data_IF_497135162443
#
_entry.id   IF_497135162443
#
_cell.length_a   1.000
_cell.length_b   1.000
_cell.length_c   1.000
_cell.angle_alpha   90.00
_cell.angle_beta   90.00
_cell.angle_gamma   90.00
#
_symmetry.space_group_name_H-M   'P 1'
#
loop_
_entity.id
_entity.type
_entity.pdbx_description
1 polymer ?
#
# COMPACT_ATOMS: atom_id res chain seq x y z
N UNK A 1 4.23 19.61 5.98
CA UNK A 1 3.83 18.79 4.88
C UNK A 1 4.46 19.35 3.74
N UNK A 2 5.47 18.28 3.33
CA UNK A 2 6.07 18.39 2.12
C UNK A 2 5.56 17.52 1.10
N UNK A 3 4.65 18.31 -0.07
CA UNK A 3 4.60 17.94 -0.97
C UNK A 3 5.53 16.92 -1.98
N UNK A 4 4.91 15.89 -1.77
CA UNK A 4 5.95 14.98 -2.77
C UNK A 4 5.27 14.62 -3.89
N UNK A 5 5.72 15.09 -5.26
CA UNK A 5 5.69 14.44 -7.01
C UNK A 5 5.71 13.19 -7.05
N UNK A 6 4.76 12.92 -7.26
CA UNK A 6 4.95 11.41 -7.51
C UNK A 6 5.02 11.43 -9.30
N UNK A 7 6.43 10.67 -9.60
CA UNK A 7 6.01 10.60 -11.30
C UNK A 7 5.45 9.46 -11.85
N UNK A 8 4.61 10.30 -13.02
CA UNK A 8 3.45 9.08 -13.27
C UNK A 8 4.23 9.01 -15.21
N UNK A 9 3.49 8.23 -15.76
CA UNK A 9 3.55 7.89 -17.21
C UNK A 9 2.57 8.62 -17.29
N UNK A 10 2.87 9.73 -18.69
CA UNK A 10 1.95 10.47 -19.36
C UNK A 10 0.54 9.56 -19.71
N UNK A 11 0.60 8.59 -19.96
CA UNK A 11 -0.70 7.80 -20.25
C UNK A 11 -1.15 7.35 -19.12
N UNK A 12 -1.12 7.35 -18.06
CA UNK A 12 -1.89 6.83 -16.27
C UNK A 12 -3.18 7.92 -16.22
N UNK A 13 -4.23 7.40 -16.19
CA UNK A 13 -5.70 8.47 -15.71
C UNK A 13 -5.51 8.31 -14.53
N UNK A 14 -5.13 7.59 -13.76
CA UNK A 14 -4.78 8.04 -12.06
C UNK A 14 -4.21 9.06 -11.34
N UNK A 15 -5.38 9.41 -10.49
CA UNK A 15 -4.59 10.55 -9.67
C UNK A 15 -3.90 9.66 -8.30
N UNK A 16 -2.35 10.47 -8.12
CA UNK A 16 -2.15 9.61 -7.51
C UNK A 16 -1.70 10.66 -5.82
N UNK A 17 -1.67 10.94 -4.49
CA UNK A 17 -0.92 11.30 -3.61
C UNK A 17 -0.43 10.42 -2.41
N UNK A 18 0.70 11.12 -2.07
CA UNK A 18 1.64 10.87 -1.53
C UNK A 18 1.30 11.23 0.32
N UNK A 19 1.11 11.02 1.19
CA UNK A 19 0.61 11.52 2.57
C UNK A 19 1.59 10.32 3.52
N UNK A 20 2.34 11.12 4.66
CA UNK A 20 2.81 10.74 5.59
C UNK A 20 1.97 10.95 7.08
N UNK A 21 1.82 9.81 7.63
CA UNK A 21 0.68 10.01 9.24
C UNK A 21 1.84 10.36 9.65
N UNK A 22 1.10 10.91 11.04
CA UNK A 22 1.60 11.36 12.08
C UNK A 22 2.87 10.02 12.92
N UNK A 23 1.94 9.01 12.98
CA UNK A 23 2.86 7.58 13.47
C UNK A 23 4.28 7.25 12.40
N UNK A 24 4.44 8.18 11.33
CA UNK A 24 5.33 7.59 10.17
C UNK A 24 5.08 6.84 9.14
N UNK A 25 4.19 6.22 9.15
CA UNK A 25 3.52 5.14 7.97
C UNK A 25 3.65 6.46 7.06
N UNK A 26 3.94 5.95 6.25
CA UNK A 26 4.12 6.67 4.45
C UNK A 26 3.24 6.07 3.42
N UNK A 27 2.43 6.57 2.94
CA UNK A 27 0.74 5.69 2.33
C UNK A 27 1.17 6.51 0.68
N UNK A 28 0.70 5.58 0.44
CA UNK A 28 0.65 6.27 -1.80
C UNK A 28 -1.02 5.95 -1.69
N UNK A 29 -1.94 7.27 -1.96
CA UNK A 29 -3.06 7.02 -2.14
C UNK A 29 -3.37 7.03 -4.26
N UNK A 30 -3.90 6.06 -4.61
CA UNK A 30 -4.29 6.01 -5.81
C UNK A 30 -5.73 6.00 -6.15
N UNK A 31 -6.17 7.12 -7.00
CA UNK A 31 -7.77 7.26 -7.33
C UNK A 31 -7.48 6.98 -9.03
N UNK A 32 -8.58 5.66 -9.31
CA UNK A 32 -9.03 5.43 -10.51
C UNK A 32 -10.41 6.25 -10.60
N UNK A 33 -10.61 7.39 -11.51
CA UNK A 33 -11.13 8.27 -12.07
C UNK A 33 -11.99 7.72 -13.04
N UNK A 34 -13.30 6.81 -13.11
CA UNK A 34 -13.70 6.59 -14.41
C UNK A 34 -14.50 7.40 -14.85
N UNK A 35 -14.06 7.85 -15.92
CA UNK A 35 -14.60 8.95 -16.35
C UNK A 35 -16.36 8.62 -17.99
N UNK A 36 -16.22 7.42 -17.29
CA UNK A 36 -17.94 6.65 -17.85
C UNK A 36 -18.40 6.17 -17.12
N UNK A 37 -19.74 7.30 -17.17
CA UNK A 37 -21.14 6.68 -16.41
C UNK A 37 -21.73 4.98 -17.05
N UNK A 38 -20.70 4.23 -16.93
CA UNK A 38 -21.17 2.75 -17.03
C UNK A 38 -21.16 1.83 -15.82
N UNK A 39 -22.44 2.37 -14.95
CA UNK A 39 -22.92 1.83 -13.64
C UNK A 39 -22.63 0.27 -13.17
N UNK A 40 -22.05 -0.53 -14.15
CA UNK A 40 -21.42 -2.14 -14.05
C UNK A 40 -20.54 -2.84 -14.13
N UNK A 41 -19.02 -1.90 -13.90
CA UNK A 41 -17.49 -2.35 -13.67
C UNK A 41 -17.50 -2.84 -12.37
N UNK A 42 -17.45 -3.52 -11.29
CA UNK A 42 -17.11 -3.84 -10.04
C UNK A 42 -15.79 -3.01 -10.09
N UNK A 43 -15.75 -1.96 -9.39
CA UNK A 43 -14.48 -1.15 -8.50
C UNK A 43 -14.08 -2.05 -8.09
N UNK A 44 -13.25 -2.94 -7.91
CA UNK A 44 -12.10 -3.73 -7.04
C UNK A 44 -11.54 -2.51 -6.71
N UNK A 45 -11.65 -2.61 -5.22
CA UNK A 45 -10.55 -1.97 -4.10
C UNK A 45 -9.40 -2.91 -3.58
N UNK A 46 -7.92 -2.29 -4.13
CA UNK A 46 -6.92 -3.03 -3.48
C UNK A 46 -6.59 -2.07 -2.06
N UNK A 47 -5.73 -3.08 -1.37
CA UNK A 47 -4.66 -2.33 -0.32
C UNK A 47 -3.78 -3.03 -0.05
N UNK A 48 -2.28 -2.70 0.21
CA UNK A 48 -1.13 -3.30 0.51
C UNK A 48 -0.64 -2.66 1.66
N UNK A 49 -0.10 -3.48 2.74
CA UNK A 49 0.77 -2.98 3.60
C UNK A 49 2.23 -3.50 3.65
N UNK A 50 3.31 -3.27 4.05
CA UNK A 50 4.17 -3.02 3.61
C UNK A 50 5.18 -3.17 5.09
N UNK A 51 5.38 -4.20 6.12
CA UNK A 51 6.07 -3.86 6.84
C UNK A 51 7.74 -3.79 6.70
N UNK A 52 8.81 -3.41 7.20
CA UNK A 52 10.19 -3.40 6.70
C UNK A 52 10.79 -4.33 7.62
N UNK A 53 10.25 -5.49 7.97
CA UNK A 53 10.52 -6.54 8.91
C UNK A 53 10.26 -8.17 8.37
N UNK A 54 11.04 -9.05 8.04
CA UNK A 54 10.57 -10.42 8.24
C UNK A 54 11.53 -11.72 8.29
N UNK A 55 11.77 -12.71 8.04
CA UNK A 55 12.31 -13.79 8.27
C UNK A 55 14.00 -13.91 8.88
N UNK A 56 14.46 -12.58 8.20
CA UNK A 56 16.24 -12.17 8.44
C UNK A 56 15.95 -11.49 10.29
N UNK A 57 14.91 -11.05 10.45
CA UNK A 57 14.81 -10.85 11.72
C UNK A 57 14.22 -11.54 12.97
N UNK A 58 14.14 -12.93 12.75
CA UNK A 58 13.83 -13.97 13.65
C UNK A 58 14.46 -14.25 14.83
N UNK A 59 14.75 -14.02 15.85
CA UNK A 59 15.61 -14.58 16.98
C UNK A 59 15.95 -15.83 16.60
N UNK A 60 16.87 -16.06 16.93
CA UNK A 60 17.83 -17.43 16.83
C UNK A 60 17.05 -18.36 17.39
N UNK A 61 16.53 -18.50 18.80
CA UNK A 61 15.74 -19.24 19.64
C UNK A 61 14.28 -19.15 18.59
N UNK A 62 13.80 -19.09 18.40
CA UNK A 62 12.43 -18.83 17.28
C UNK A 62 12.65 -18.75 16.00
N UNK A 63 12.79 -19.34 15.20
CA UNK A 63 13.10 -19.55 13.68
C UNK A 63 11.34 -19.48 13.09
N UNK A 64 11.28 -18.60 12.59
CA UNK A 64 9.79 -18.83 11.02
C UNK A 64 8.73 -17.82 11.93
N UNK A 65 8.79 -17.14 13.23
CA UNK A 65 8.08 -16.07 13.53
C UNK A 65 7.63 -15.24 12.73
N UNK A 66 8.35 -14.49 12.36
CA UNK A 66 7.82 -13.30 10.83
C UNK A 66 6.68 -13.90 10.07
N UNK A 67 6.68 -15.29 9.60
CA UNK A 67 5.89 -16.24 8.53
C UNK A 67 4.66 -16.54 9.62
N UNK A 68 4.93 -16.69 10.94
CA UNK A 68 3.88 -17.58 11.52
C UNK A 68 2.70 -16.14 11.78
N UNK A 69 3.19 -14.75 12.00
CA UNK A 69 2.87 -13.54 12.82
C UNK A 69 2.45 -13.17 10.90
N UNK A 70 2.64 -13.44 9.72
CA UNK A 70 2.47 -12.86 8.73
C UNK A 70 0.67 -14.01 8.32
N UNK A 71 0.59 -15.00 8.44
CA UNK A 71 -0.56 -15.82 8.68
C UNK A 71 -1.71 -15.52 10.02
N UNK A 72 -0.98 -15.56 10.98
CA UNK A 72 -2.05 -15.08 12.08
C UNK A 72 -2.00 -13.74 12.30
N UNK A 73 -2.86 -13.50 11.07
CA UNK A 73 -3.54 -11.95 11.14
C UNK A 73 -4.56 -12.02 12.19
N UNK A 74 -4.75 -11.43 13.56
CA UNK A 74 -5.56 -11.09 14.14
C UNK A 74 -6.42 -9.76 14.24
#
# INVERSE_FOLDING_TARGET
MTKVDIEKSLLDPRDHRYIELENGTRVILISAKSDSDCEDEEKEAAAALSINVGSFSDPEEAQGIAHFLEHSNL
#
